data_IF_939406772067
#
_entry.id   IF_939406772067
#
_cell.length_a   1.000
_cell.length_b   1.000
_cell.length_c   1.000
_cell.angle_alpha   90.00
_cell.angle_beta   90.00
_cell.angle_gamma   90.00
#
_symmetry.space_group_name_H-M   'P 1'
#
loop_
_entity.id
_entity.type
_entity.pdbx_description
1 polymer ?
#
# COMPACT_ATOMS: atom_id res chain seq x y z
N UNK A 1 -8.53 30.00 -15.63
CA UNK A 1 -9.11 28.30 -15.50
C UNK A 1 -9.87 28.24 -14.21
N UNK A 2 -11.01 28.14 -14.53
CA UNK A 2 -11.92 28.24 -13.58
C UNK A 2 -12.35 26.75 -13.03
N UNK A 3 -12.82 26.90 -11.46
CA UNK A 3 -13.55 25.84 -10.56
C UNK A 3 -14.07 24.66 -11.08
N UNK A 4 -15.16 25.09 -12.33
CA UNK A 4 -15.98 24.55 -12.69
C UNK A 4 -15.14 22.99 -13.33
N UNK A 5 -13.75 23.82 -13.89
CA UNK A 5 -13.18 22.37 -15.00
C UNK A 5 -12.29 21.69 -14.16
N UNK A 6 -12.71 21.87 -12.42
CA UNK A 6 -11.80 20.63 -11.97
C UNK A 6 -13.25 20.26 -11.40
N UNK A 7 -13.97 20.52 -10.89
CA UNK A 7 -15.58 19.86 -10.77
C UNK A 7 -15.36 18.42 -11.61
N UNK A 8 -15.77 18.99 -12.91
CA UNK A 8 -16.19 18.09 -13.61
C UNK A 8 -14.94 17.00 -14.12
N UNK A 9 -13.62 17.22 -13.90
CA UNK A 9 -12.89 15.99 -14.39
C UNK A 9 -13.02 15.08 -12.90
N UNK A 10 -12.87 15.42 -11.97
CA UNK A 10 -13.49 14.32 -10.31
C UNK A 10 -14.94 13.76 -10.75
N UNK A 11 -15.73 14.24 -10.81
CA UNK A 11 -16.92 13.62 -11.27
C UNK A 11 -16.92 12.68 -12.52
N UNK A 12 -16.08 12.67 -13.85
CA UNK A 12 -15.70 11.90 -14.69
C UNK A 12 -15.11 10.40 -14.24
N UNK A 13 -13.86 10.77 -13.04
CA UNK A 13 -12.96 9.87 -12.24
C UNK A 13 -14.41 8.91 -11.46
N UNK A 14 -15.01 9.78 -11.09
CA UNK A 14 -16.12 9.01 -9.65
C UNK A 14 -16.84 8.04 -11.16
N UNK A 15 -17.69 8.17 -11.45
CA UNK A 15 -18.46 7.50 -12.33
C UNK A 15 -17.78 6.64 -13.92
N UNK A 16 -16.35 6.41 -13.72
CA UNK A 16 -15.41 5.25 -14.75
C UNK A 16 -15.43 4.18 -13.56
N UNK A 17 -14.91 4.75 -12.26
CA UNK A 17 -15.31 3.69 -11.28
C UNK A 17 -15.98 2.87 -11.06
N UNK A 18 -17.12 3.15 -11.15
CA UNK A 18 -18.51 2.57 -11.01
C UNK A 18 -19.36 2.06 -12.05
N UNK A 19 -18.60 1.80 -13.14
CA UNK A 19 -19.15 1.70 -14.76
C UNK A 19 -18.98 -0.32 -14.92
N UNK A 20 -17.99 -0.32 -14.04
CA UNK A 20 -17.64 -2.09 -14.41
C UNK A 20 -17.70 -2.88 -13.08
N UNK A 21 -18.82 -2.74 -12.47
CA UNK A 21 -19.21 -3.60 -11.46
C UNK A 21 -20.20 -4.56 -12.33
N UNK A 22 -20.15 -6.13 -11.99
CA UNK A 22 -21.41 -6.73 -12.62
C UNK A 22 -22.52 -6.50 -11.78
N UNK A 23 -23.72 -6.13 -12.33
CA UNK A 23 -25.00 -6.25 -12.06
C UNK A 23 -25.45 -7.25 -11.05
N UNK A 24 -26.05 -7.79 -10.10
CA UNK A 24 -26.36 -8.98 -10.03
C UNK A 24 -27.95 -9.34 -10.37
N UNK A 25 -28.29 -10.15 -11.00
CA UNK A 25 -29.74 -10.91 -10.58
C UNK A 25 -30.60 -11.05 -11.41
N UNK A 26 -31.08 -12.66 -11.94
CA UNK A 26 -32.31 -12.50 -11.20
C UNK A 26 -32.67 -13.96 -11.62
N UNK A 27 -32.95 -14.92 -10.59
CA UNK A 27 -33.32 -16.02 -10.35
C UNK A 27 -33.36 -17.28 -11.06
N UNK A 28 -33.38 -18.81 -10.19
CA UNK A 28 -33.43 -19.95 -10.67
C UNK A 28 -35.00 -20.25 -10.53
N UNK A 29 -35.30 -21.74 -11.55
CA UNK A 29 -36.36 -22.44 -11.14
C UNK A 29 -35.90 -23.56 -11.28
N UNK A 30 -36.26 -24.50 -10.08
CA UNK A 30 -36.99 -25.49 -9.75
C UNK A 30 -36.37 -26.79 -10.05
N UNK A 31 -35.89 -27.38 -9.13
CA UNK A 31 -35.62 -28.70 -9.21
C UNK A 31 -37.51 -29.65 -9.45
N UNK A 32 -36.84 -30.78 -10.13
CA UNK A 32 -37.68 -31.90 -10.95
C UNK A 32 -37.03 -33.04 -10.49
N UNK A 33 -37.70 -34.16 -10.50
CA UNK A 33 -37.34 -35.38 -9.84
C UNK A 33 -36.96 -36.55 -10.86
N UNK A 34 -36.14 -37.46 -10.83
CA UNK A 34 -36.15 -38.38 -11.93
C UNK A 34 -35.51 -39.45 -11.13
N UNK A 35 -36.02 -40.84 -10.71
CA UNK A 35 -35.51 -41.49 -10.48
C UNK A 35 -34.83 -42.28 -11.92
N UNK A 36 -32.95 -42.98 -11.49
CA UNK A 36 -33.41 -44.19 -12.56
C UNK A 36 -32.31 -45.38 -11.66
N UNK A 37 -32.80 -46.27 -10.72
CA UNK A 37 -31.95 -47.33 -10.35
C UNK A 37 -30.72 -47.65 -11.27
N UNK A 38 -29.74 -48.17 -11.25
CA UNK A 38 -28.93 -49.64 -11.75
C UNK A 38 -28.23 -49.78 -10.50
N UNK A 39 -28.30 -51.13 -10.15
CA UNK A 39 -27.40 -52.34 -9.07
C UNK A 39 -26.38 -52.49 -10.16
N UNK A 40 -25.58 -52.61 -9.40
CA UNK A 40 -24.14 -54.13 -9.37
C UNK A 40 -22.89 -53.67 -9.29
N UNK A 41 -22.14 -54.35 -7.79
CA UNK A 41 -21.95 -55.16 -7.34
C UNK A 41 -20.48 -55.98 -7.57
N UNK A 42 -19.86 -55.54 -6.67
CA UNK A 42 -18.43 -57.04 -6.74
C UNK A 42 -17.32 -56.84 -7.68
N UNK A 43 -15.97 -56.71 -6.67
CA UNK A 43 -15.30 -57.59 -5.58
C UNK A 43 -14.49 -58.23 -7.12
N UNK A 44 -12.96 -58.42 -7.27
CA UNK A 44 -12.21 -58.74 -6.12
C UNK A 44 -10.51 -58.55 -6.11
N UNK A 45 -9.89 -57.75 -5.19
CA UNK A 45 -8.52 -58.73 -4.88
C UNK A 45 -7.53 -58.63 -5.78
N UNK A 46 -6.27 -58.26 -5.78
CA UNK A 46 -4.74 -59.15 -5.34
C UNK A 46 -3.60 -58.04 -5.38
N UNK A 47 -3.14 -57.68 -4.53
CA UNK A 47 -2.23 -58.18 -4.29
C UNK A 47 -1.19 -59.12 -4.97
N UNK A 48 0.00 -58.97 -4.92
CA UNK A 48 1.24 -58.35 -4.81
C UNK A 48 2.65 -57.89 -5.70
N UNK A 49 3.54 -56.83 -5.69
CA UNK A 49 4.80 -57.29 -4.86
C UNK A 49 5.83 -56.23 -4.43
N UNK A 50 6.32 -56.40 -3.58
CA UNK A 50 7.54 -55.47 -3.13
C UNK A 50 8.81 -55.77 -4.05
N UNK A 51 9.47 -54.51 -4.06
CA UNK A 51 10.91 -54.51 -4.15
C UNK A 51 11.54 -53.52 -3.41
N UNK A 52 12.24 -53.55 -2.61
CA UNK A 52 12.95 -52.63 -1.52
C UNK A 52 14.53 -52.58 -2.41
N UNK A 53 15.21 -51.20 -2.72
CA UNK A 53 15.72 -50.87 -2.79
C UNK A 53 16.50 -50.02 -1.95
N UNK A 54 17.11 -50.29 -0.99
CA UNK A 54 18.05 -49.27 0.29
C UNK A 54 19.66 -48.80 -0.95
N UNK A 55 18.96 -47.61 -1.27
CA UNK A 55 20.26 -46.88 -1.44
C UNK A 55 20.96 -46.21 -1.01
N UNK A 56 22.26 -46.53 -0.52
CA UNK A 56 23.47 -46.00 0.37
C UNK A 56 23.89 -44.73 0.62
N UNK A 57 24.39 -44.11 1.31
CA UNK A 57 24.50 -42.48 2.02
C UNK A 57 25.83 -42.45 0.73
N UNK A 58 25.60 -41.60 -0.15
CA UNK A 58 26.72 -40.87 -1.10
C UNK A 58 27.14 -39.89 -0.26
N UNK A 59 28.57 -39.87 0.15
CA UNK A 59 29.30 -39.10 0.99
C UNK A 59 29.46 -38.15 -0.41
N UNK A 60 29.44 -36.84 0.36
CA UNK A 60 30.04 -35.83 -0.94
C UNK A 60 30.79 -35.02 -0.23
N UNK A 61 32.00 -35.48 -0.70
CA UNK A 61 33.91 -34.44 0.01
C UNK A 61 33.46 -33.03 -0.04
N UNK A 62 33.87 -32.60 0.70
CA UNK A 62 33.58 -31.04 0.98
C UNK A 62 35.23 -30.60 0.32
N UNK A 63 34.76 -29.84 -0.31
CA UNK A 63 36.62 -29.25 -1.42
C UNK A 63 36.44 -28.22 -0.50
N UNK A 64 38.00 -28.47 0.41
CA UNK A 64 38.91 -27.64 1.08
C UNK A 64 39.77 -27.04 -0.01
N UNK A 65 39.19 -25.68 -0.48
CA UNK A 65 40.04 -24.52 -1.42
C UNK A 65 40.56 -23.73 -0.01
N UNK A 66 42.16 -24.18 0.05
CA UNK A 66 43.15 -23.66 0.99
C UNK A 66 43.09 -22.16 0.20
N UNK A 67 42.88 -21.18 0.45
CA UNK A 67 42.82 -19.58 0.34
C UNK A 67 44.29 -19.50 0.29
N UNK A 68 45.04 -19.53 -0.96
CA UNK A 68 46.81 -19.37 -1.17
C UNK A 68 46.60 -17.26 -1.05
N UNK A 69 46.85 -16.84 -0.13
CA UNK A 69 47.62 -15.40 0.00
C UNK A 69 48.56 -15.38 -1.12
N UNK A 70 48.72 -14.47 -2.41
CA UNK A 70 49.53 -14.58 -3.04
C UNK A 70 49.39 -12.75 -2.82
N UNK A 71 50.39 -12.18 -2.13
CA UNK A 71 50.92 -10.54 -2.00
C UNK A 71 51.33 -10.25 -3.32
N UNK A 72 49.98 -9.29 -4.21
CA UNK A 72 50.10 -8.93 -5.43
C UNK A 72 50.36 -7.50 -4.96
N UNK A 73 51.50 -6.63 -5.50
CA UNK A 73 51.66 -5.19 -5.64
C UNK A 73 51.00 -4.21 -6.07
N UNK A 74 50.85 -2.98 -5.37
CA UNK A 74 49.70 -2.15 -5.67
C UNK A 74 49.85 -1.39 -6.66
N UNK A 75 48.58 -1.26 -7.63
CA UNK A 75 48.23 -0.48 -8.60
C UNK A 75 48.96 0.86 -8.84
N UNK A 76 49.00 1.39 -10.31
CA UNK A 76 50.16 2.17 -10.40
C UNK A 76 49.11 3.51 -10.53
N UNK A 77 49.70 4.88 -9.43
CA UNK A 77 49.11 5.85 -9.76
C UNK A 77 48.58 6.54 -10.89
N UNK A 78 47.78 6.77 -11.43
CA UNK A 78 47.68 7.76 -13.04
C UNK A 78 46.45 9.21 -12.51
N UNK A 79 46.87 9.78 -12.85
CA UNK A 79 46.71 11.15 -12.23
C UNK A 79 45.45 11.61 -13.72
N UNK A 80 43.76 11.99 -13.22
CA UNK A 80 43.23 12.11 -13.97
C UNK A 80 42.12 13.25 -13.60
N UNK A 81 42.47 14.60 -13.41
CA UNK A 81 41.47 15.31 -12.40
C UNK A 81 40.21 15.63 -13.66
N UNK A 82 39.10 15.52 -13.06
CA UNK A 82 37.68 15.74 -13.48
C UNK A 82 37.12 15.73 -12.06
N UNK A 83 37.65 16.94 -11.16
CA UNK A 83 36.71 17.45 -9.96
C UNK A 83 35.84 18.02 -10.71
N UNK A 84 34.34 17.61 -10.55
CA UNK A 84 33.23 18.54 -10.60
C UNK A 84 32.83 19.31 -10.14
N UNK A 85 32.94 20.81 -10.45
CA UNK A 85 33.24 21.97 -9.19
C UNK A 85 31.77 21.90 -8.96
N UNK A 86 31.92 21.07 -7.43
CA UNK A 86 29.97 21.50 -6.68
C UNK A 86 30.33 23.14 -5.95
N UNK A 87 31.44 23.90 -6.72
CA UNK A 87 31.20 25.48 -5.69
C UNK A 87 30.18 26.45 -6.49
N UNK A 88 29.40 26.10 -8.16
CA UNK A 88 28.24 27.37 -8.15
C UNK A 88 27.13 26.79 -7.01
N UNK A 89 26.83 25.34 -6.27
CA UNK A 89 25.57 25.26 -5.74
C UNK A 89 25.74 25.78 -4.58
N UNK A 90 27.26 25.87 -4.09
CA UNK A 90 27.46 26.09 -2.66
C UNK A 90 27.19 28.13 -2.21
N UNK A 91 27.74 28.69 -3.82
CA UNK A 91 27.63 29.78 -3.96
C UNK A 91 26.20 30.59 -3.65
N UNK A 92 25.18 29.54 -4.36
CA UNK A 92 23.60 30.26 -4.87
C UNK A 92 22.81 29.69 -2.80
N UNK A 93 23.67 28.74 -2.53
CA UNK A 93 22.97 28.59 -0.97
C UNK A 93 23.54 29.74 0.25
N UNK A 94 24.62 29.73 -0.24
CA UNK A 94 25.33 31.26 0.82
C UNK A 94 24.60 32.71 0.46
N UNK A 95 24.83 33.19 -0.96
CA UNK A 95 23.52 34.04 -1.19
C UNK A 95 21.94 34.44 -0.76
N UNK A 96 21.62 32.70 -0.72
CA UNK A 96 20.54 32.70 -0.29
C UNK A 96 20.02 33.02 1.50
N UNK A 97 21.18 32.26 1.73
CA UNK A 97 21.38 32.58 3.20
C UNK A 97 21.73 33.95 3.69
N UNK A 98 22.40 34.52 2.90
CA UNK A 98 23.07 36.14 3.34
C UNK A 98 21.51 36.96 3.78
N UNK A 99 20.76 36.85 1.99
CA UNK A 99 19.89 37.98 1.53
C UNK A 99 19.04 37.37 2.47
N UNK A 100 18.72 36.12 3.16
CA UNK A 100 17.89 35.99 4.02
C UNK A 100 18.05 36.40 5.29
N UNK A 101 19.23 36.32 5.38
CA UNK A 101 19.56 37.15 7.15
C UNK A 101 19.70 38.66 6.96
N UNK A 102 19.45 39.31 6.09
CA UNK A 102 19.08 40.89 5.51
C UNK A 102 18.34 41.05 6.09
N UNK A 103 17.10 40.30 5.09
CA UNK A 103 15.65 40.41 5.67
C UNK A 103 14.93 40.22 6.99
N UNK A 104 16.09 39.18 7.92
CA UNK A 104 15.25 38.65 8.87
C UNK A 104 15.73 40.23 10.24
N UNK A 105 17.22 40.70 9.71
CA UNK A 105 17.65 41.88 10.57
C UNK A 105 16.66 42.77 10.42
N UNK A 106 16.06 43.12 8.88
CA UNK A 106 15.35 44.19 8.79
C UNK A 106 13.88 44.08 9.70
N UNK A 107 13.25 43.31 10.09
CA UNK A 107 12.52 43.08 10.87
C UNK A 107 12.63 43.55 12.09
N UNK A 108 14.00 43.88 12.92
CA UNK A 108 13.74 44.16 14.28
C UNK A 108 13.56 45.86 14.17
N UNK A 109 13.74 46.45 13.55
CA UNK A 109 13.51 47.90 13.13
C UNK A 109 12.21 48.78 12.45
N UNK A 110 11.09 47.24 13.02
CA UNK A 110 9.87 48.10 12.45
C UNK A 110 9.10 48.70 13.78
N UNK A 111 8.46 49.33 13.96
CA UNK A 111 7.57 49.97 15.19
C UNK A 111 6.63 48.80 15.20
N UNK A 112 6.70 48.30 16.16
CA UNK A 112 5.64 46.97 16.28
C UNK A 112 4.39 47.93 16.69
N UNK A 113 2.85 47.65 15.53
CA UNK A 113 1.87 47.91 15.43
C UNK A 113 1.24 46.95 16.38
N UNK A 114 0.39 47.07 17.27
CA UNK A 114 -0.03 45.96 18.29
C UNK A 114 -0.91 45.31 17.41
N UNK A 115 -1.52 45.33 16.30
CA UNK A 115 -2.32 44.61 15.25
C UNK A 115 -1.52 43.76 14.30
N UNK A 116 -0.76 43.38 14.84
CA UNK A 116 -0.51 42.09 13.53
C UNK A 116 0.39 41.18 14.54
N UNK A 117 -0.73 40.35 15.70
CA UNK A 117 -0.24 38.74 15.68
C UNK A 117 -0.30 37.86 14.70
N UNK A 118 1.33 37.46 14.55
CA UNK A 118 0.99 36.67 13.75
C UNK A 118 0.11 35.40 14.17
N UNK A 119 -0.78 35.49 13.33
CA UNK A 119 -1.81 33.80 13.81
C UNK A 119 -1.29 32.55 13.61
N UNK A 120 -0.51 32.08 15.04
CA UNK A 120 -0.01 30.98 14.15
C UNK A 120 -0.99 30.00 13.53
N UNK A 121 -0.54 28.96 12.49
CA UNK A 121 -1.25 28.33 11.52
C UNK A 121 -2.38 27.45 12.86
N UNK A 122 -3.33 26.83 13.27
CA UNK A 122 -4.18 26.31 13.68
C UNK A 122 -3.65 24.89 14.05
N UNK A 123 -2.91 24.16 14.86
CA UNK A 123 -2.36 23.53 14.79
C UNK A 123 -3.76 22.78 15.02
N UNK A 124 -4.23 21.68 14.22
CA UNK A 124 -5.51 20.73 14.12
C UNK A 124 -5.56 20.27 15.52
N UNK A 125 -6.06 20.31 16.52
CA UNK A 125 -6.05 19.83 17.71
C UNK A 125 -6.84 18.35 17.99
N UNK A 126 -7.76 18.67 17.31
CA UNK A 126 -8.50 17.21 16.57
C UNK A 126 -8.65 16.70 16.03
N UNK A 127 -8.94 15.60 15.61
CA UNK A 127 -8.37 14.90 13.92
C UNK A 127 -9.89 15.14 13.46
N UNK A 128 -9.60 15.26 12.09
CA UNK A 128 -10.79 15.88 10.87
C UNK A 128 -12.34 14.97 11.08
N UNK A 129 -12.05 13.87 11.49
CA UNK A 129 -12.67 12.70 11.44
C UNK A 129 -13.11 12.18 12.85
N UNK A 130 -14.00 11.97 13.67
CA UNK A 130 -14.24 11.56 15.24
C UNK A 130 -14.32 9.88 14.65
N UNK A 131 -13.45 9.27 15.38
CA UNK A 131 -14.03 7.07 15.28
C UNK A 131 -14.86 6.90 15.74
N UNK A 132 -16.05 8.01 16.44
CA UNK A 132 -17.41 7.18 16.52
C UNK A 132 -18.47 7.54 15.27
N UNK A 133 -17.94 8.45 14.46
CA UNK A 133 -18.75 8.57 13.34
C UNK A 133 -18.17 8.19 12.00
N UNK A 134 -16.86 7.66 12.15
CA UNK A 134 -15.90 7.30 11.03
C UNK A 134 -15.20 5.78 11.27
N UNK A 135 -15.32 4.99 10.60
CA UNK A 135 -14.76 3.61 10.53
C UNK A 135 -13.70 3.76 9.84
N UNK A 136 -12.57 3.39 10.28
CA UNK A 136 -11.28 3.01 9.01
C UNK A 136 -10.20 2.38 9.84
N UNK A 137 -10.06 1.40 8.20
CA UNK A 137 -9.52 -0.18 8.85
C UNK A 137 -8.17 0.52 7.86
N UNK A 138 -7.23 -0.05 8.39
CA UNK A 138 -6.19 0.03 7.73
C UNK A 138 -5.55 -1.62 6.47
N UNK A 139 -5.90 -1.17 5.19
CA UNK A 139 -5.52 -2.84 4.63
C UNK A 139 -3.85 -2.55 4.45
N UNK A 140 -3.33 -3.82 4.92
CA UNK A 140 -1.66 -3.44 5.26
C UNK A 140 -1.27 -5.45 4.19
N UNK A 141 -0.23 -5.20 4.53
CA UNK A 141 -0.05 -6.85 3.17
C UNK A 141 1.38 -6.51 2.20
N UNK A 142 2.42 -6.85 1.67
CA UNK A 142 2.59 -6.74 1.16
C UNK A 142 2.27 -6.33 -0.46
N UNK A 143 2.82 -5.90 -1.48
CA UNK A 143 2.86 -5.97 -3.03
C UNK A 143 2.23 -7.02 -3.56
N UNK A 144 1.43 -7.58 -4.06
CA UNK A 144 1.06 -8.45 -4.58
C UNK A 144 -0.15 -9.62 -3.78
N UNK A 145 0.00 -9.23 -2.33
CA UNK A 145 -0.98 -10.00 -0.96
C UNK A 145 -2.29 -10.27 -1.70
N UNK A 146 -2.74 -9.86 -2.37
CA UNK A 146 -4.09 -9.57 -2.84
C UNK A 146 -4.89 -8.51 -2.02
N UNK A 147 -4.77 -7.77 -1.65
CA UNK A 147 -5.29 -6.45 -0.59
C UNK A 147 -6.77 -6.14 -1.33
N UNK A 148 -6.47 -5.48 -2.98
CA UNK A 148 -7.64 -5.23 -3.62
C UNK A 148 -8.37 -5.77 -3.76
N UNK A 149 -8.26 -7.11 -4.15
CA UNK A 149 -9.33 -8.09 -4.56
C UNK A 149 -9.68 -8.31 -3.21
N UNK A 150 -9.45 -8.16 -1.86
CA UNK A 150 -10.56 -8.49 -0.71
C UNK A 150 -10.83 -7.35 -0.36
N UNK A 151 -10.24 -5.95 -0.53
CA UNK A 151 -11.06 -4.63 -0.23
C UNK A 151 -12.55 -4.40 -1.28
N UNK A 152 -12.14 -5.28 -2.39
CA UNK A 152 -13.75 -5.15 -3.52
C UNK A 152 -15.09 -5.60 -3.05
N UNK A 153 -14.50 -7.14 -2.23
CA UNK A 153 -15.53 -7.84 -1.46
C UNK A 153 -15.79 -7.33 -0.49
N UNK A 154 -15.57 -6.64 0.77
CA UNK A 154 -15.65 -6.20 1.42
C UNK A 154 -16.56 -4.89 1.37
N UNK A 155 -16.15 -4.34 0.09
CA UNK A 155 -16.88 -3.22 -0.31
C UNK A 155 -18.40 -3.74 -0.86
N UNK A 156 -18.94 -4.84 -1.46
CA UNK A 156 -19.62 -5.16 -1.95
C UNK A 156 -20.52 -5.94 -0.88
N UNK A 157 -20.22 -6.70 0.07
CA UNK A 157 -20.51 -7.57 1.50
C UNK A 157 -21.03 -6.62 2.35
N UNK A 158 -20.45 -5.52 2.81
CA UNK A 158 -20.41 -5.32 3.76
C UNK A 158 -20.91 -3.55 3.79
N UNK A 159 -20.46 -3.15 2.65
CA UNK A 159 -20.48 -1.32 2.22
C UNK A 159 -19.74 -0.46 2.66
N UNK A 160 -18.53 -0.93 2.86
CA UNK A 160 -17.46 -0.20 2.98
C UNK A 160 -16.94 0.35 1.93
N UNK A 161 -16.60 1.90 1.94
CA UNK A 161 -15.62 2.69 0.80
C UNK A 161 -14.30 2.49 0.78
N UNK A 162 -13.68 1.79 -0.02
CA UNK A 162 -12.18 1.75 -0.37
C UNK A 162 -11.67 3.19 -1.21
N UNK A 163 -10.77 3.01 -0.62
CA UNK A 163 -9.39 4.05 -0.93
C UNK A 163 -8.21 3.02 -1.11
N UNK A 164 -8.08 3.44 -1.95
CA UNK A 164 -6.49 2.97 -2.52
C UNK A 164 -5.39 3.65 -2.27
N UNK A 165 -4.25 3.94 -1.27
CA UNK A 165 -3.40 5.31 -1.84
C UNK A 165 -2.35 5.07 -2.89
N UNK A 166 -2.34 3.95 -3.09
CA UNK A 166 -1.70 3.60 -4.87
C UNK A 166 -2.33 4.57 -5.78
N UNK A 167 -3.65 4.17 -6.02
CA UNK A 167 -4.45 4.46 -7.06
C UNK A 167 -4.79 6.07 -7.07
N UNK A 168 -5.08 6.68 -5.64
CA UNK A 168 -4.47 8.17 -5.46
C UNK A 168 -3.55 8.50 -5.73
N UNK A 169 -2.28 8.00 -5.83
CA UNK A 169 -0.96 8.46 -6.34
C UNK A 169 -0.95 8.48 -7.62
N UNK A 170 -1.30 7.69 -8.19
CA UNK A 170 -1.32 7.16 -9.68
C UNK A 170 -2.22 8.48 -10.34
N UNK A 171 -3.52 8.83 -9.75
CA UNK A 171 -4.38 9.64 -10.28
C UNK A 171 -3.93 10.89 -10.30
N UNK A 172 -2.84 11.44 -9.04
CA UNK A 172 -2.42 12.35 -9.01
C UNK A 172 -0.81 13.06 -9.60
N UNK A 173 -0.16 11.73 -10.01
CA UNK A 173 0.48 11.95 -10.76
C UNK A 173 0.06 11.94 -12.28
N UNK A 174 -1.03 11.55 -12.57
CA UNK A 174 -1.41 12.16 -14.27
C UNK A 174 -2.60 12.98 -13.92
N UNK A 175 -2.80 13.95 -12.94
CA UNK A 175 -3.72 14.84 -12.83
C UNK A 175 -2.73 16.23 -13.70
N UNK A 176 -3.37 16.52 -14.83
CA UNK A 176 -2.51 18.00 -15.08
C UNK A 176 -2.37 18.98 -14.55
N UNK A 177 -1.30 19.73 -14.97
CA UNK A 177 -0.67 21.00 -13.90
C UNK A 177 -0.62 20.20 -11.89
N UNK A 178 -0.17 19.50 -11.82
CA UNK A 178 -0.09 18.54 -10.35
C UNK A 178 1.20 19.21 -10.09
N UNK A 179 2.03 19.32 -9.00
CA UNK A 179 3.11 19.70 -8.49
C UNK A 179 3.34 18.77 -8.01
N UNK A 180 3.09 17.26 -7.87
CA UNK A 180 3.45 16.24 -6.88
C UNK A 180 3.83 15.51 -8.59
N UNK A 181 3.14 15.17 -9.65
CA UNK A 181 3.49 14.74 -10.65
C UNK A 181 4.52 13.67 -10.49
N UNK A 182 5.68 14.60 -10.70
CA UNK A 182 6.83 14.07 -11.26
C UNK A 182 7.44 12.91 -9.88
N UNK A 183 7.82 14.04 -8.95
CA UNK A 183 7.57 13.55 -7.56
C UNK A 183 7.24 11.92 -7.10
N UNK A 184 5.88 11.93 -7.34
CA UNK A 184 5.18 10.57 -7.47
C UNK A 184 5.10 9.53 -8.34
N UNK A 185 5.79 10.43 -9.52
CA UNK A 185 6.10 9.01 -10.56
C UNK A 185 7.47 8.56 -10.23
N UNK A 186 8.41 9.76 -9.63
CA UNK A 186 10.05 8.83 -9.41
C UNK A 186 9.46 7.77 -8.11
N UNK A 187 8.91 8.33 -7.26
CA UNK A 187 8.76 7.28 -6.04
C UNK A 187 8.32 5.80 -6.58
N UNK A 188 7.21 5.86 -7.14
CA UNK A 188 6.14 4.77 -7.69
C UNK A 188 7.73 3.68 -8.42
N UNK A 189 8.43 4.53 -9.67
CA UNK A 189 9.51 3.65 -10.28
C UNK A 189 10.09 2.83 -9.61
N UNK A 190 10.99 3.76 -8.35
CA UNK A 190 11.68 3.17 -7.60
C UNK A 190 11.23 2.75 -6.31
N UNK A 191 10.09 2.31 -6.29
CA UNK A 191 9.73 1.46 -5.23
C UNK A 191 9.39 1.67 -3.54
N UNK A 192 10.03 3.70 -3.89
CA UNK A 192 10.12 4.29 -2.77
C UNK A 192 8.58 4.82 -1.87
N UNK A 193 9.06 5.56 -1.02
CA UNK A 193 7.47 5.97 0.15
C UNK A 193 7.78 7.51 -0.67
N UNK A 194 6.58 7.68 -1.11
CA UNK A 194 5.77 9.14 -1.11
C UNK A 194 5.69 9.72 -0.21
N UNK A 195 6.24 11.68 0.09
CA UNK A 195 6.07 12.04 1.48
C UNK A 195 4.68 12.19 1.77
N UNK A 196 5.00 12.08 3.10
CA UNK A 196 3.64 12.11 4.49
C UNK A 196 2.75 13.16 3.90
N UNK A 197 2.54 14.09 3.90
CA UNK A 197 1.98 15.36 3.78
C UNK A 197 1.25 15.09 2.35
N UNK A 198 2.07 14.60 0.88
CA UNK A 198 1.58 14.26 -0.01
C UNK A 198 0.01 13.41 0.03
N UNK A 199 0.64 12.25 0.65
CA UNK A 199 -0.05 11.05 1.23
C UNK A 199 -1.80 11.27 1.72
N UNK A 200 -1.55 11.84 3.33
CA UNK A 200 -2.48 12.08 3.96
C UNK A 200 -3.03 13.03 3.46
N UNK A 201 -2.91 14.35 2.75
CA UNK A 201 -3.85 14.96 2.44
C UNK A 201 -4.57 14.44 0.87
N UNK A 202 -4.07 13.72 0.31
CA UNK A 202 -5.00 13.24 -0.90
C UNK A 202 -6.15 12.27 0.33
N UNK A 203 -5.31 11.31 0.86
CA UNK A 203 -6.24 10.19 1.18
C UNK A 203 -7.53 11.37 2.83
N UNK A 204 -6.94 12.34 3.36
CA UNK A 204 -8.11 13.19 4.04
C UNK A 204 -9.51 13.95 2.75
N UNK A 205 -8.70 14.28 1.68
CA UNK A 205 -9.51 14.80 0.64
C UNK A 205 -10.69 13.97 0.33
N UNK A 206 -10.31 12.93 -0.36
CA UNK A 206 -10.78 11.77 -0.95
C UNK A 206 -11.69 10.80 0.07
N UNK A 207 -11.59 10.67 1.46
CA UNK A 207 -12.20 10.98 2.71
C UNK A 207 -13.46 11.80 2.97
N UNK A 208 -13.31 13.14 2.70
CA UNK A 208 -14.28 14.11 3.33
C UNK A 208 -15.14 14.02 1.24
N UNK A 209 -14.71 14.22 0.44
CA UNK A 209 -15.84 14.11 -0.44
C UNK A 209 -16.25 12.77 -0.82
N UNK A 210 -15.95 12.06 -0.24
CA UNK A 210 -16.59 10.70 -0.50
C UNK A 210 -18.15 11.19 0.59
N UNK A 211 -17.94 11.92 1.52
CA UNK A 211 -19.16 11.91 2.80
C UNK A 211 -19.57 12.70 2.31
N UNK A 212 -19.06 13.82 2.09
CA UNK A 212 -20.09 14.87 1.00
C UNK A 212 -20.93 14.37 0.47
N UNK A 213 -20.24 13.29 -1.03
CA UNK A 213 -21.08 13.02 -2.05
C UNK A 213 -21.88 11.94 -1.57
N UNK A 214 -21.66 11.33 -0.74
CA UNK A 214 -23.16 10.12 -0.01
C UNK A 214 -23.23 10.84 1.35
N UNK A 215 -24.16 11.18 1.83
CA UNK A 215 -23.83 11.83 3.08
C UNK A 215 -24.89 10.70 4.21
N UNK A 216 -25.61 9.80 3.60
CA UNK A 216 -26.33 8.75 4.25
C UNK A 216 -25.73 7.67 4.25
N UNK A 217 -24.47 7.07 3.56
CA UNK A 217 -24.17 6.33 3.34
C UNK A 217 -23.21 5.88 4.74
N UNK A 218 -23.09 4.59 5.11
CA UNK A 218 -21.78 4.18 5.99
C UNK A 218 -20.44 4.81 6.15
N UNK A 219 -20.31 5.27 6.96
CA UNK A 219 -18.99 6.36 6.98
C UNK A 219 -17.71 5.15 7.64
N UNK A 220 -17.87 3.94 6.69
CA UNK A 220 -16.79 2.79 6.64
C UNK A 220 -15.68 2.81 5.55
N UNK A 221 -14.54 2.61 5.78
CA UNK A 221 -13.56 3.16 4.85
C UNK A 221 -12.34 2.02 5.52
N UNK A 222 -11.93 1.61 4.11
CA UNK A 222 -10.58 0.42 3.82
C UNK A 222 -9.41 1.16 3.25
N UNK A 223 -8.42 1.58 4.37
CA UNK A 223 -7.90 2.84 3.65
C UNK A 223 -6.18 1.27 3.36
N UNK A 224 -6.32 1.10 1.70
CA UNK A 224 -5.34 0.29 1.37
C UNK A 224 -3.85 0.42 0.97
N UNK A 225 -2.71 -0.07 1.52
CA UNK A 225 -1.74 0.09 0.93
C UNK A 225 -1.51 1.17 1.62
N UNK A 226 -1.73 1.95 2.79
CA UNK A 226 -1.44 2.95 3.61
C UNK A 226 -1.87 2.33 4.79
N UNK A 227 -1.15 2.88 5.97
CA UNK A 227 0.05 3.59 6.30
C UNK A 227 1.56 2.82 5.61
N UNK A 228 2.70 3.23 4.85
CA UNK A 228 3.47 2.28 4.79
C UNK A 228 4.90 2.72 5.48
N UNK A 229 4.71 3.80 6.41
CA UNK A 229 5.59 4.41 7.42
C UNK A 229 4.98 4.71 8.85
N UNK A 230 5.88 4.83 9.53
CA UNK A 230 5.01 4.98 10.90
C UNK A 230 4.89 6.73 10.65
N UNK A 231 5.69 7.34 10.16
CA UNK A 231 5.53 8.83 10.16
C UNK A 231 3.56 8.97 9.38
N UNK A 232 3.55 8.59 8.33
CA UNK A 232 2.39 8.65 7.88
C UNK A 232 1.33 7.80 8.87
N UNK A 233 1.15 6.77 9.72
CA UNK A 233 0.55 6.01 10.54
C UNK A 233 0.06 7.14 11.49
N UNK A 234 1.33 7.56 12.17
CA UNK A 234 0.73 9.11 13.45
C UNK A 234 0.05 10.29 13.12
N UNK A 235 0.45 10.29 12.10
CA UNK A 235 0.26 11.76 11.27
C UNK A 235 -1.14 12.01 11.22
N UNK A 236 -1.33 10.50 10.33
CA UNK A 236 -3.00 9.96 9.52
C UNK A 236 -3.75 9.72 10.62
N UNK A 237 -3.69 9.14 12.15
CA UNK A 237 -4.09 9.57 13.24
C UNK A 237 -4.60 10.69 14.06
N UNK A 238 -3.36 10.88 13.94
CA UNK A 238 -3.30 12.71 14.89
C UNK A 238 -4.28 13.75 13.58
N UNK A 239 -4.51 13.73 12.81
CA UNK A 239 -5.07 14.98 11.79
C UNK A 239 -6.43 14.57 11.17
N UNK A 240 -6.13 12.87 10.94
CA UNK A 240 -7.27 12.32 9.95
C UNK A 240 -8.45 11.84 10.84
N UNK A 241 -8.13 10.65 11.12
CA UNK A 241 -9.15 9.60 11.97
C UNK A 241 -8.19 8.48 12.75
N UNK A 242 -8.04 8.81 14.14
CA UNK A 242 -7.25 7.14 14.69
C UNK A 242 -8.12 6.20 13.81
N UNK A 243 -7.22 4.85 13.48
CA UNK A 243 -7.44 3.99 13.11
C UNK A 243 -8.56 2.69 14.18
N UNK A 244 -9.51 2.12 13.63
CA UNK A 244 -10.11 1.20 14.42
C UNK A 244 -8.77 -0.31 14.61
N UNK A 245 -8.63 -0.95 13.61
CA UNK A 245 -7.69 -1.91 13.39
C UNK A 245 -6.65 -1.59 12.46
N UNK A 246 -6.04 -2.37 11.95
CA UNK A 246 -5.10 -2.86 10.91
C UNK A 246 -5.47 -4.26 10.40
N UNK A 247 -6.35 -4.39 9.11
CA UNK A 247 -6.17 -5.91 8.26
C UNK A 247 -5.04 -5.89 7.48
N UNK A 248 -4.40 -7.37 8.42
CA UNK A 248 -3.27 -7.43 7.51
C UNK A 248 -2.75 -8.78 7.00
N UNK A 249 -2.74 -8.54 5.33
CA UNK A 249 -2.94 -9.56 4.67
C UNK A 249 -0.92 -10.79 4.71
N UNK A 250 -1.36 -11.40 5.14
CA UNK A 250 0.43 -12.05 5.31
C UNK A 250 0.62 -12.78 3.93
N UNK A 251 1.63 -12.70 3.33
CA UNK A 251 1.94 -13.41 2.24
C UNK A 251 2.99 -14.11 1.95
N UNK A 252 3.68 -14.99 1.33
CA UNK A 252 5.27 -15.35 1.20
C UNK A 252 5.51 -14.55 -0.06
N UNK A 253 6.90 -14.10 0.00
CA UNK A 253 7.77 -13.31 -1.04
C UNK A 253 7.78 -14.25 -2.39
N UNK A 254 7.68 -15.17 -2.45
CA UNK A 254 7.45 -16.21 -3.99
C UNK A 254 5.94 -15.83 -4.49
N UNK A 255 5.14 -16.00 -3.47
CA UNK A 255 3.55 -15.92 -4.08
C UNK A 255 3.29 -14.48 -4.30
N UNK A 256 3.87 -13.74 -3.66
CA UNK A 256 3.55 -12.00 -3.78
C UNK A 256 4.17 -11.76 -5.55
N UNK A 257 5.35 -12.75 -5.82
CA UNK A 257 6.04 -12.42 -6.77
C UNK A 257 5.69 -12.48 -8.10
N UNK A 258 5.10 -14.28 -7.80
CA UNK A 258 4.05 -14.79 -8.65
C UNK A 258 2.25 -13.90 -9.20
N UNK A 259 2.36 -13.24 -8.38
CA UNK A 259 1.01 -12.59 -8.51
C UNK A 259 1.25 -10.97 -9.51
N UNK A 260 2.57 -10.45 -9.20
CA UNK A 260 3.01 -9.42 -9.64
C UNK A 260 3.31 -9.82 -10.97
N UNK A 261 3.70 -10.43 -11.16
CA UNK A 261 4.50 -11.22 -12.85
C UNK A 261 3.12 -11.12 -13.80
N UNK A 262 2.17 -11.63 -13.01
CA UNK A 262 1.00 -12.51 -13.99
C UNK A 262 0.03 -11.05 -13.96
N UNK A 263 0.27 -10.43 -13.10
CA UNK A 263 -0.43 -9.03 -13.24
C UNK A 263 0.18 -8.15 -14.11
N UNK A 264 1.40 -7.71 -14.20
CA UNK A 264 2.11 -6.94 -14.93
C UNK A 264 2.06 -7.66 -16.52
N UNK A 265 1.77 -8.54 -16.70
CA UNK A 265 0.98 -9.18 -18.37
C UNK A 265 -0.15 -8.31 -18.76
N UNK A 266 -0.88 -8.11 -17.57
CA UNK A 266 -2.56 -7.78 -18.07
C UNK A 266 -3.08 -6.67 -17.58
N UNK A 267 -1.81 -5.70 -16.50
CA UNK A 267 -3.01 -4.50 -16.08
C UNK A 267 -1.94 -3.17 -16.75
N UNK A 268 -1.10 -3.16 -17.16
CA UNK A 268 -0.26 -2.25 -17.88
C UNK A 268 0.33 -1.47 -16.61
N UNK A 269 0.50 -1.94 -15.66
CA UNK A 269 1.33 -0.99 -14.41
C UNK A 269 2.68 -0.95 -15.12
N UNK A 270 3.27 0.03 -15.10
CA UNK A 270 4.76 0.04 -15.40
C UNK A 270 6.42 -0.45 -14.07
N UNK A 271 5.06 -0.31 -13.23
CA UNK A 271 5.88 -0.81 -11.73
C UNK A 271 5.90 -2.19 -11.23
N UNK A 272 5.42 -3.10 -12.53
CA UNK A 272 5.00 -4.75 -12.21
C UNK A 272 5.86 -4.88 -12.92
N UNK A 273 7.43 -4.86 -12.78
CA UNK A 273 8.48 -5.58 -13.41
C UNK A 273 9.54 -6.04 -12.46
N UNK A 274 10.22 -7.03 -12.79
CA UNK A 274 11.61 -7.90 -11.53
C UNK A 274 12.26 -6.88 -11.18
N UNK A 275 13.02 -5.32 -11.58
CA UNK A 275 13.90 -4.63 -10.48
C UNK A 275 12.69 -4.07 -10.02
N UNK A 276 11.40 -3.31 -10.09
CA UNK A 276 10.65 -2.78 -9.34
C UNK A 276 9.75 -3.09 -8.40
N UNK A 277 9.66 -4.76 -8.77
CA UNK A 277 9.01 -5.77 -7.78
C UNK A 277 10.23 -5.58 -6.42
N UNK A 278 11.65 -6.37 -6.45
CA UNK A 278 12.50 -6.17 -5.44
C UNK A 278 12.93 -5.12 -4.87
N UNK A 279 12.29 -4.03 -5.44
CA UNK A 279 13.19 -2.59 -4.71
C UNK A 279 11.52 -2.41 -3.69
N UNK A 280 10.38 -3.07 -4.24
CA UNK A 280 8.79 -2.72 -3.03
C UNK A 280 8.60 -3.83 -2.11
N UNK A 281 9.38 -4.85 -2.30
CA UNK A 281 9.36 -5.73 -1.39
C UNK A 281 10.64 -5.27 -0.21
N UNK A 282 11.53 -4.79 -0.78
CA UNK A 282 12.69 -4.23 0.07
C UNK A 282 12.01 -3.16 1.30
N UNK A 283 11.05 -2.11 0.44
CA UNK A 283 10.97 -1.12 1.36
C UNK A 283 9.77 -1.28 2.09
N UNK A 284 9.05 -2.66 1.58
CA UNK A 284 7.76 -2.98 2.45
C UNK A 284 8.48 -3.95 3.83
N UNK A 285 9.11 -4.78 3.37
CA UNK A 285 9.59 -5.41 4.80
C UNK A 285 10.43 -4.36 5.71
N UNK A 286 11.10 -3.11 5.19
CA UNK A 286 12.05 -2.31 5.84
C UNK A 286 10.88 -1.24 6.31
N UNK A 287 10.29 -0.83 5.96
CA UNK A 287 9.40 0.26 6.42
C UNK A 287 8.15 0.11 6.78
N UNK A 288 7.33 -1.19 6.08
CA UNK A 288 6.13 -1.00 6.41
C UNK A 288 5.67 -2.14 7.01
N UNK A 289 6.20 -2.93 7.52
CA UNK A 289 6.51 -4.22 8.36
C UNK A 289 6.43 -3.71 9.95
N UNK A 290 7.65 -2.52 10.27
CA UNK A 290 7.76 -1.92 11.72
C UNK A 290 6.10 -0.66 11.91
N UNK A 291 5.65 -0.47 10.88
CA UNK A 291 4.24 -0.46 11.35
C UNK A 291 3.19 -1.24 11.41
N UNK A 292 2.83 -2.62 10.82
CA UNK A 292 2.46 -3.78 11.44
C UNK A 292 2.85 -4.17 13.27
N UNK A 293 3.98 -4.56 13.22
CA UNK A 293 4.72 -4.79 14.08
C UNK A 293 4.08 -3.89 15.67
N UNK A 294 3.95 -2.23 15.15
CA UNK A 294 3.59 -1.34 16.24
C UNK A 294 2.37 -1.57 16.74
N UNK A 295 1.08 -1.70 15.47
CA UNK A 295 -0.04 -1.79 16.41
C UNK A 295 -0.49 -3.52 16.43
N UNK A 296 0.64 -4.08 15.94
CA UNK A 296 0.22 -5.72 16.58
C UNK A 296 0.74 -5.89 17.92
N UNK A 297 1.49 -4.77 18.63
CA UNK A 297 1.51 -4.87 20.09
C UNK A 297 0.58 -3.77 21.07
N UNK A 298 0.10 -3.10 20.18
CA UNK A 298 -1.40 -3.01 20.70
C UNK A 298 -2.88 -3.60 20.39
N UNK A 299 -2.36 -4.92 20.07
CA UNK A 299 -3.31 -5.74 19.79
C UNK A 299 -4.44 -5.05 19.07
N UNK A 300 -4.46 -4.16 17.71
CA UNK A 300 -5.09 -3.85 17.25
C UNK A 300 -4.62 -4.00 15.23
N UNK A 301 -4.43 -5.28 15.08
CA UNK A 301 -4.01 -6.30 14.01
C UNK A 301 -4.97 -7.59 14.06
N UNK A 302 -5.42 -7.45 12.69
CA UNK A 302 -5.70 -8.58 11.94
C UNK A 302 -5.62 -9.85 11.04
N UNK A 303 -4.55 -10.42 11.71
CA UNK A 303 -3.48 -11.06 10.80
C UNK A 303 -4.50 -12.36 10.02
N UNK A 304 -4.22 -12.58 8.33
CA UNK A 304 -4.81 -12.98 7.85
C UNK A 304 -3.72 -14.02 6.81
N UNK A 305 -3.35 -14.91 6.46
CA UNK A 305 -2.57 -15.90 5.50
C UNK A 305 -3.49 -15.59 4.52
N UNK A 306 -2.67 -15.15 3.38
CA UNK A 306 -3.15 -14.56 2.43
C UNK A 306 -2.81 -15.38 0.99
N UNK A 307 -2.18 -16.52 1.10
CA UNK A 307 -1.99 -17.97 0.76
C UNK A 307 -2.65 -18.40 -0.08
N UNK A 308 -3.93 -19.06 0.59
CA UNK A 308 -5.26 -19.66 -0.47
C UNK A 308 -5.80 -19.00 -1.50
N UNK A 309 -7.14 -19.65 -2.32
CA UNK A 309 -7.72 -19.13 -2.93
C UNK A 309 -8.24 -17.65 -2.64
N UNK A 310 -9.13 -16.79 -3.32
CA UNK A 310 -9.42 -15.45 -2.75
C UNK A 310 -10.80 -15.27 -2.31
N UNK A 311 -11.40 -17.00 -1.93
CA UNK A 311 -12.80 -17.00 -1.39
C UNK A 311 -12.03 -17.56 0.16
N UNK A 312 -11.30 -18.89 -0.05
CA UNK A 312 -10.52 -19.26 1.59
C UNK A 312 -10.34 -17.95 2.67
N UNK A 313 -9.46 -17.40 1.81
CA UNK A 313 -9.02 -15.87 2.49
C UNK A 313 -10.05 -14.81 2.76
N UNK A 314 -11.19 -14.74 2.10
CA UNK A 314 -12.30 -13.72 2.46
C UNK A 314 -13.23 -14.76 3.62
N UNK A 315 -13.40 -15.91 3.32
CA UNK A 315 -14.39 -16.28 4.27
C UNK A 315 -13.10 -16.37 5.79
N UNK A 316 -11.87 -16.57 5.58
CA UNK A 316 -11.02 -16.07 7.04
C UNK A 316 -10.92 -15.20 7.21
N UNK A 317 -11.03 -14.01 6.51
CA UNK A 317 -11.48 -11.97 6.53
C UNK A 317 -13.05 -12.03 7.75
N UNK A 318 -14.15 -12.65 6.79
CA UNK A 318 -14.84 -12.53 7.49
C UNK A 318 -15.18 -13.03 8.65
N UNK A 319 -15.02 -14.27 9.18
CA UNK A 319 -14.55 -15.01 10.89
C UNK A 319 -13.80 -14.09 11.67
N UNK A 320 -13.18 -13.37 11.14
CA UNK A 320 -11.86 -12.33 12.28
C UNK A 320 -12.06 -10.73 12.41
N UNK A 321 -12.60 -10.43 11.34
CA UNK A 321 -13.39 -9.43 11.76
C UNK A 321 -14.65 -9.36 12.31
N UNK A 322 -15.55 -10.50 12.37
CA UNK A 322 -16.84 -10.60 12.89
C UNK A 322 -16.44 -10.61 14.06
N UNK A 323 -15.22 -11.56 14.75
CA UNK A 323 -14.42 -11.97 16.19
C UNK A 323 -13.85 -10.22 16.46
N UNK A 324 -13.44 -9.74 16.16
CA UNK A 324 -12.99 -8.40 16.32
C UNK A 324 -13.52 -7.13 16.47
N UNK A 325 -15.33 -7.18 15.76
CA UNK A 325 -15.65 -6.01 15.75
C UNK A 325 -17.39 -6.31 15.56
N UNK A 326 -17.79 -7.76 15.94
CA UNK A 326 -18.90 -8.08 15.86
C UNK A 326 -20.18 -8.37 14.37
N UNK A 327 -20.92 -8.92 14.55
CA UNK A 327 -21.63 -9.49 13.67
C UNK A 327 -22.17 -8.73 12.15
N UNK A 328 -21.99 -7.44 12.75
CA UNK A 328 -22.25 -6.27 11.43
C UNK A 328 -21.29 -4.92 11.45
N UNK A 329 -20.35 -5.26 11.48
CA UNK A 329 -18.60 -4.57 11.37
C UNK A 329 -18.66 -3.91 10.05
#
# INVERSE_FOLDING_TARGET
MTASAHRQAWQKLAASTLRNLPRPNSRPPTAHCGLVFRRDASSSSSRLWSQTQKAKPVAIARPTTRRSYSSGAPPPKNSNNNIIKFWPFVAVIALGSGGYMLLVNRRKDMPTNPSAAALPAPAKSTPTFSPKDVTVLFVLGGPGAGKGTQCARLVSEYGFTHLSAGDLLRAEQERPGSEFGDLIRQCIKDGAIVPMEVTVQLLENAMTETIKNKPSAPKKFLIDGFPRKMDQAFKFEEVVCPARLVLFYDCPEEEMERRLMERGKTSGRADDNAESIRKRFRTFIETSMPVVDHYEKEGRVVKIDATPTPDSVFQTTQERLTKALGDKF
#
